data_IF_605670109171
#
_entry.id   IF_605670109171
#
_cell.length_a   1.000
_cell.length_b   1.000
_cell.length_c   1.000
_cell.angle_alpha   90.00
_cell.angle_beta   90.00
_cell.angle_gamma   90.00
#
_symmetry.space_group_name_H-M   'P 1'
#
loop_
_entity.id
_entity.type
_entity.pdbx_description
1 polymer ?
#
# COMPACT_ATOMS: atom_id res chain seq x y z
N UNK A 1 -32.50 -56.25 80.26
CA UNK A 1 -32.12 -54.83 81.11
C UNK A 1 -31.48 -54.14 79.45
N UNK A 2 -31.66 -52.58 79.67
CA UNK A 2 -30.64 -51.92 78.46
C UNK A 2 -30.29 -52.38 77.22
N UNK A 3 -30.66 -51.95 76.00
CA UNK A 3 -31.42 -50.42 75.87
C UNK A 3 -30.44 -49.51 75.74
N UNK A 4 -30.07 -49.33 74.19
CA UNK A 4 -29.01 -48.53 73.68
C UNK A 4 -29.64 -48.46 71.73
N UNK A 5 -30.28 -47.42 71.74
CA UNK A 5 -30.67 -46.48 70.73
C UNK A 5 -29.69 -46.12 69.80
N UNK A 6 -29.45 -46.64 68.34
CA UNK A 6 -28.44 -46.21 68.00
C UNK A 6 -29.02 -44.92 66.87
N UNK A 7 -28.51 -44.20 67.12
CA UNK A 7 -29.11 -42.71 66.79
C UNK A 7 -28.17 -42.98 64.77
N UNK A 8 -29.06 -43.11 63.78
CA UNK A 8 -28.08 -42.69 62.29
C UNK A 8 -28.63 -41.38 62.11
N UNK A 9 -27.08 -40.87 62.23
CA UNK A 9 -26.59 -39.68 61.07
C UNK A 9 -26.82 -40.36 59.81
N UNK A 10 -28.13 -39.40 59.26
CA UNK A 10 -27.82 -39.19 57.47
C UNK A 10 -26.55 -38.44 57.49
N UNK A 11 -25.66 -38.54 56.29
CA UNK A 11 -24.41 -37.64 55.88
C UNK A 11 -25.28 -37.15 54.61
N UNK A 12 -26.04 -35.97 54.80
CA UNK A 12 -26.34 -35.26 53.53
C UNK A 12 -25.28 -34.77 52.79
N UNK A 13 -24.73 -35.78 51.82
CA UNK A 13 -24.05 -35.12 50.54
C UNK A 13 -24.49 -33.91 49.69
N UNK A 14 -23.98 -32.48 50.24
CA UNK A 14 -24.43 -31.61 49.10
C UNK A 14 -23.80 -32.00 47.75
N UNK A 15 -24.20 -32.30 47.12
CA UNK A 15 -23.53 -32.15 45.77
C UNK A 15 -23.43 -30.55 44.94
N UNK A 16 -22.49 -29.59 45.20
CA UNK A 16 -22.03 -28.36 44.61
C UNK A 16 -21.67 -28.58 43.04
N UNK A 17 -22.63 -28.58 42.11
CA UNK A 17 -22.82 -27.96 41.08
C UNK A 17 -22.09 -26.84 40.78
N UNK A 18 -20.68 -27.07 40.42
CA UNK A 18 -19.95 -25.62 39.94
C UNK A 18 -20.55 -25.19 38.58
N UNK A 19 -21.24 -23.96 38.96
CA UNK A 19 -21.45 -23.57 37.37
C UNK A 19 -20.37 -22.82 37.07
N UNK A 20 -19.77 -23.12 36.73
CA UNK A 20 -18.17 -22.89 35.44
C UNK A 20 -18.97 -22.16 34.90
N UNK A 21 -19.35 -20.16 35.63
CA UNK A 21 -19.50 -19.15 34.52
C UNK A 21 -18.47 -18.67 33.81
N UNK A 22 -18.65 -19.24 32.55
CA UNK A 22 -17.44 -18.58 31.76
C UNK A 22 -17.31 -17.38 31.45
N UNK A 23 -16.70 -17.12 31.61
CA UNK A 23 -16.54 -15.22 31.25
C UNK A 23 -16.58 -15.33 29.93
N UNK A 24 -17.61 -14.51 29.41
CA UNK A 24 -18.20 -14.77 27.46
C UNK A 24 -16.04 -14.09 27.04
N UNK A 25 -15.81 -14.56 26.36
CA UNK A 25 -14.91 -14.09 25.60
C UNK A 25 -15.00 -12.86 25.10
N UNK A 26 -14.30 -11.62 25.77
CA UNK A 26 -14.70 -10.17 25.12
C UNK A 26 -14.75 -10.45 23.64
N UNK A 27 -15.46 -10.37 23.03
CA UNK A 27 -15.48 -10.33 21.65
C UNK A 27 -14.46 -9.09 21.16
N UNK A 28 -13.37 -9.18 20.87
CA UNK A 28 -12.42 -8.20 20.29
C UNK A 28 -13.06 -7.68 19.16
N UNK A 29 -13.91 -6.28 19.57
CA UNK A 29 -14.55 -5.99 18.10
C UNK A 29 -13.35 -5.15 17.77
N UNK A 30 -12.97 -5.88 16.49
CA UNK A 30 -12.02 -5.49 14.97
C UNK A 30 -13.06 -3.98 14.73
N UNK A 31 -12.48 -2.99 14.07
CA UNK A 31 -12.81 -1.80 13.59
C UNK A 31 -12.96 -2.45 12.11
N UNK A 32 -14.03 -2.02 11.56
CA UNK A 32 -14.26 -2.56 10.37
C UNK A 32 -13.02 -2.36 9.29
N UNK A 33 -12.47 -1.07 9.51
CA UNK A 33 -11.38 -0.47 8.83
C UNK A 33 -10.35 -1.86 8.44
N UNK A 34 -9.43 -2.31 10.25
CA UNK A 34 -8.99 -3.39 10.48
C UNK A 34 -9.46 -4.47 9.41
N UNK A 35 -10.88 -4.99 9.92
CA UNK A 35 -11.35 -6.24 8.73
C UNK A 35 -11.13 -6.33 7.72
N UNK A 36 -11.22 -4.79 6.85
CA UNK A 36 -11.20 -4.32 5.48
C UNK A 36 -9.75 -4.93 4.97
N UNK A 37 -9.30 -3.92 5.70
CA UNK A 37 -7.49 -4.53 5.40
C UNK A 37 -7.15 -6.46 5.71
N UNK A 38 -7.56 -6.63 6.90
CA UNK A 38 -7.41 -8.44 6.57
C UNK A 38 -8.09 -8.95 5.72
N UNK A 39 -9.42 -8.40 5.32
CA UNK A 39 -9.41 -8.94 4.48
C UNK A 39 -8.83 -9.28 2.72
N UNK A 40 -8.20 -8.07 2.57
CA UNK A 40 -7.34 -7.82 1.58
C UNK A 40 -5.91 -8.95 2.31
N UNK A 41 -5.65 -8.99 3.07
CA UNK A 41 -4.43 -9.53 3.40
C UNK A 41 -4.87 -11.27 3.00
N UNK A 42 -6.00 -11.41 3.30
CA UNK A 42 -6.58 -13.03 3.44
C UNK A 42 -7.16 -13.91 1.82
N UNK A 43 -7.03 -12.31 1.24
CA UNK A 43 -7.53 -12.51 -0.06
C UNK A 43 -9.35 -12.79 -0.30
N UNK A 44 -10.03 -12.94 1.17
CA UNK A 44 -11.21 -12.46 1.07
C UNK A 44 -12.06 -11.58 0.17
N UNK A 45 -12.33 -11.98 -0.86
CA UNK A 45 -13.15 -10.94 -2.10
C UNK A 45 -14.64 -10.63 -1.31
N UNK A 46 -15.00 -11.88 -1.02
CA UNK A 46 -16.81 -11.76 -0.08
C UNK A 46 -16.88 -10.81 1.13
N UNK A 47 -15.62 -10.88 1.65
CA UNK A 47 -15.61 -9.95 3.45
C UNK A 47 -15.37 -8.52 2.99
N UNK A 48 -14.35 -8.68 1.66
CA UNK A 48 -13.82 -6.79 1.32
C UNK A 48 -15.14 -6.31 0.86
N UNK A 49 -16.11 -7.21 -0.29
CA UNK A 49 -17.27 -6.82 -1.04
C UNK A 49 -18.64 -6.25 0.26
N UNK A 50 -18.60 -7.15 1.41
CA UNK A 50 -19.83 -7.16 2.23
C UNK A 50 -19.65 -5.52 3.04
N UNK A 51 -18.45 -5.27 3.57
CA UNK A 51 -17.66 -4.07 4.17
C UNK A 51 -17.41 -2.91 3.38
N UNK A 52 -17.40 -3.10 2.17
CA UNK A 52 -17.85 -1.76 0.75
C UNK A 52 -19.03 -1.79 0.75
N UNK A 53 -20.05 -2.23 0.77
CA UNK A 53 -21.29 -2.78 0.32
C UNK A 53 -22.23 -1.68 1.39
N UNK A 54 -21.46 -1.88 2.85
CA UNK A 54 -22.45 -0.70 3.70
C UNK A 54 -22.35 0.54 3.09
N UNK A 55 -23.53 1.20 3.26
CA UNK A 55 -24.22 2.34 2.95
C UNK A 55 -23.42 3.81 3.53
N UNK A 56 -22.88 4.33 2.78
CA UNK A 56 -21.90 5.28 3.24
C UNK A 56 -19.96 5.27 3.98
N UNK A 57 -20.03 3.59 3.60
CA UNK A 57 -18.62 3.24 3.59
C UNK A 57 -17.52 3.82 2.93
N UNK A 58 -16.36 4.66 3.65
CA UNK A 58 -15.16 5.13 3.43
C UNK A 58 -13.90 4.22 3.48
N UNK A 59 -14.31 2.89 3.80
CA UNK A 59 -12.90 2.06 3.75
C UNK A 59 -12.49 1.44 3.05
N UNK A 60 -12.44 1.67 1.66
CA UNK A 60 -12.06 1.71 0.53
C UNK A 60 -10.23 2.31 0.72
N UNK A 61 -10.39 3.54 1.57
CA UNK A 61 -9.06 4.10 1.80
C UNK A 61 -8.65 3.74 3.26
N UNK A 62 -8.95 2.70 4.00
CA UNK A 62 -8.50 2.30 5.18
C UNK A 62 -7.33 2.19 5.56
N UNK A 63 -6.32 2.68 6.31
CA UNK A 63 -4.95 2.69 6.64
C UNK A 63 -5.06 2.10 8.15
N UNK A 64 -4.24 0.83 8.23
CA UNK A 64 -3.68 0.33 9.77
C UNK A 64 -2.61 0.98 10.35
N UNK A 65 -3.15 1.41 11.33
CA UNK A 65 -2.85 2.06 12.44
C UNK A 65 -1.55 2.39 13.18
N UNK A 66 -0.60 1.02 13.20
CA UNK A 66 0.55 1.11 13.20
C UNK A 66 1.72 1.48 12.22
N UNK A 67 1.04 1.08 10.92
CA UNK A 67 2.08 1.40 9.69
C UNK A 67 1.59 2.12 8.94
N UNK A 68 0.21 3.00 9.22
CA UNK A 68 -0.28 3.68 8.02
C UNK A 68 -0.46 3.32 6.98
N UNK A 69 -0.56 2.04 6.47
CA UNK A 69 -0.52 1.13 4.64
C UNK A 69 -1.91 1.06 4.72
N UNK A 70 -2.08 1.62 3.32
CA UNK A 70 -3.39 1.17 3.57
C UNK A 70 -3.83 -0.09 2.15
N UNK A 71 -4.99 -1.03 1.58
CA UNK A 71 -4.89 -2.06 0.78
C UNK A 71 -4.49 -2.16 -0.21
N UNK A 72 -3.92 -1.09 -1.05
CA UNK A 72 -3.05 -0.55 -2.18
C UNK A 72 -1.36 -0.39 -1.87
N UNK A 73 -0.94 -0.79 -0.55
CA UNK A 73 0.33 -0.93 -0.16
C UNK A 73 0.14 -2.53 -0.07
N UNK A 74 -0.61 -3.24 0.42
CA UNK A 74 -0.73 -4.80 0.52
C UNK A 74 -0.67 -5.25 -0.42
N UNK A 75 -1.34 -5.27 -1.59
CA UNK A 75 -1.53 -5.10 -2.63
C UNK A 75 -0.24 -5.35 -3.20
N UNK A 76 0.57 -3.99 -3.62
CA UNK A 76 1.91 -3.58 -4.18
C UNK A 76 2.88 -4.21 -3.53
N UNK A 77 2.84 -4.90 -2.38
CA UNK A 77 3.68 -5.23 -1.76
C UNK A 77 3.43 -7.34 -1.62
N UNK A 78 2.28 -7.53 -2.26
CA UNK A 78 2.34 -8.94 -2.52
C UNK A 78 2.67 -9.05 -3.88
N UNK A 79 3.04 -8.18 -5.03
CA UNK A 79 2.61 -8.27 -5.94
C UNK A 79 1.53 -8.80 -6.54
N UNK A 80 0.25 -8.28 -6.17
CA UNK A 80 -0.72 -8.94 -6.80
C UNK A 80 -1.90 -8.13 -7.14
N UNK A 81 -1.84 -8.37 -8.89
CA UNK A 81 -2.30 -7.55 -9.47
C UNK A 81 -3.67 -7.57 -9.42
N UNK A 82 -4.02 -8.29 -9.30
CA UNK A 82 -5.93 -9.12 -9.18
C UNK A 82 -6.30 -7.84 -7.96
N UNK A 83 -5.71 -7.83 -7.22
CA UNK A 83 -6.06 -7.01 -5.87
C UNK A 83 -6.25 -5.84 -6.11
N UNK A 84 -4.96 -5.10 -6.69
CA UNK A 84 -4.26 -4.06 -6.84
C UNK A 84 -5.40 -3.25 -7.98
N UNK A 85 -5.65 -3.73 -8.87
CA UNK A 85 -6.69 -3.59 -10.31
C UNK A 85 -8.24 -3.25 -9.42
N UNK A 86 -8.66 -4.51 -8.58
CA UNK A 86 -9.82 -4.87 -8.01
C UNK A 86 -10.31 -3.35 -6.80
N UNK A 87 -8.81 -2.91 -6.24
CA UNK A 87 -8.55 -1.43 -5.20
C UNK A 87 -9.30 -0.66 -5.74
N UNK A 88 -8.00 -0.45 -7.41
CA UNK A 88 -8.48 1.18 -7.99
C UNK A 88 -9.41 0.61 -8.45
N UNK A 89 -10.40 0.44 -9.20
CA UNK A 89 -11.68 0.17 -9.97
C UNK A 89 -13.12 0.65 -8.69
N UNK A 90 -12.63 0.22 -7.41
CA UNK A 90 -13.06 0.76 -6.49
C UNK A 90 -13.06 2.18 -5.75
N UNK A 91 -12.22 2.80 -6.59
CA UNK A 91 -11.60 3.91 -6.11
C UNK A 91 -10.42 4.20 -4.72
N UNK A 92 -9.85 3.37 -5.00
CA UNK A 92 -8.82 3.37 -4.03
C UNK A 92 -8.12 4.18 -4.17
N UNK A 93 -7.86 5.35 -3.42
CA UNK A 93 -6.85 6.66 -3.88
C UNK A 93 -4.96 5.98 -3.71
N UNK A 94 -4.86 6.50 -5.07
CA UNK A 94 -3.24 5.53 -5.04
C UNK A 94 -2.53 6.39 -4.45
N UNK A 95 -2.69 7.57 -3.95
CA UNK A 95 -1.15 8.21 -2.92
C UNK A 95 -1.37 8.81 -1.78
N UNK A 96 -2.15 7.59 -1.08
CA UNK A 96 -2.40 7.51 0.15
C UNK A 96 -1.15 7.26 0.10
N UNK A 97 -0.04 7.51 1.71
CA UNK A 97 1.75 7.41 2.07
C UNK A 97 1.44 6.72 3.03
N UNK A 98 1.91 5.91 3.14
CA UNK A 98 2.65 5.34 4.73
C UNK A 98 3.37 6.07 5.50
N UNK A 99 3.34 5.76 6.82
CA UNK A 99 4.24 6.40 8.07
C UNK A 99 5.33 6.85 7.76
N UNK A 100 6.20 6.27 6.89
CA UNK A 100 7.47 6.49 6.26
C UNK A 100 7.52 7.68 4.99
N UNK A 101 5.92 7.81 4.26
CA UNK A 101 6.03 8.57 3.33
C UNK A 101 5.83 7.79 2.41
N UNK A 102 6.19 6.50 2.19
CA UNK A 102 6.24 5.41 1.35
C UNK A 102 4.78 5.47 0.30
N UNK A 103 4.50 5.73 -1.12
CA UNK A 103 3.21 5.23 -1.62
C UNK A 103 3.22 3.62 -2.27
N UNK A 104 1.72 3.61 -2.14
CA UNK A 104 1.97 2.46 -3.51
C UNK A 104 2.74 2.07 -4.56
N UNK A 105 2.58 3.23 -5.35
CA UNK A 105 3.74 3.52 -6.61
C UNK A 105 5.31 3.10 -6.19
N UNK A 106 5.49 3.96 -4.95
CA UNK A 106 7.08 3.70 -4.65
C UNK A 106 7.12 2.44 -3.84
N UNK A 107 6.06 1.47 -3.77
CA UNK A 107 6.63 0.23 -3.19
C UNK A 107 6.61 -1.10 -4.14
N UNK A 108 5.67 -0.14 -5.61
CA UNK A 108 5.78 -0.78 -6.40
C UNK A 108 7.49 -0.66 -7.15
N UNK A 109 7.99 0.12 -7.02
CA UNK A 109 9.31 0.80 -7.52
C UNK A 109 10.35 -0.35 -7.05
N UNK A 110 9.71 -0.19 -5.29
CA UNK A 110 11.11 -0.73 -4.61
C UNK A 110 11.20 -2.26 -4.94
N UNK A 111 9.95 -2.62 -4.87
CA UNK A 111 9.86 -4.46 -5.29
C UNK A 111 10.22 -4.60 -6.60
N UNK A 112 9.90 -3.73 -8.02
CA UNK A 112 10.26 -3.99 -9.14
C UNK A 112 8.83 -5.12 -9.55
N UNK A 113 7.53 -4.33 -9.25
CA UNK A 113 6.43 -4.72 -9.69
C UNK A 113 6.00 -4.03 -10.90
N UNK A 114 6.34 -4.26 -11.97
CA UNK A 114 6.12 -3.91 -13.46
C UNK A 114 4.95 -3.26 -13.37
N UNK A 115 3.71 -4.56 -13.30
CA UNK A 115 2.52 -3.93 -13.62
C UNK A 115 1.49 -3.35 -13.16
N UNK A 116 2.28 -3.64 -11.75
CA UNK A 116 1.28 -2.79 -10.86
C UNK A 116 1.75 -1.47 -10.38
N UNK A 117 3.25 -0.91 -11.05
CA UNK A 117 3.51 0.54 -11.31
C UNK A 117 2.67 0.85 -12.40
N UNK A 118 2.48 0.35 -13.47
CA UNK A 118 1.88 0.69 -14.58
C UNK A 118 0.48 0.86 -14.42
N UNK A 119 -0.27 0.06 -13.57
CA UNK A 119 -1.97 0.37 -12.89
C UNK A 119 -1.83 1.59 -12.19
N UNK A 120 -0.89 1.50 -11.39
CA UNK A 120 -0.91 2.52 -10.20
C UNK A 120 -1.02 4.13 -11.22
N UNK A 121 -0.03 4.42 -11.54
CA UNK A 121 0.30 5.20 -13.21
C UNK A 121 -1.15 5.39 -13.86
N UNK A 122 -1.60 4.67 -14.55
CA UNK A 122 -2.89 4.63 -14.93
C UNK A 122 -4.12 5.23 -14.23
N UNK A 123 -4.32 4.72 -13.10
CA UNK A 123 -5.14 5.37 -12.01
C UNK A 123 -4.93 6.28 -11.11
N UNK A 124 -3.88 7.37 -12.30
CA UNK A 124 -3.70 9.02 -11.50
C UNK A 124 -3.17 8.65 -9.80
N UNK A 125 -1.35 8.05 -9.98
CA UNK A 125 -0.59 8.18 -8.97
C UNK A 125 0.28 8.77 -9.69
N UNK A 126 0.58 9.79 -8.57
CA UNK A 126 1.60 11.00 -8.51
C UNK A 126 2.60 10.44 -8.46
N UNK A 127 4.02 10.41 -9.46
CA UNK A 127 5.37 10.01 -10.03
C UNK A 127 6.29 10.75 -9.04
N UNK A 128 5.78 11.74 -8.42
CA UNK A 128 7.07 12.69 -7.79
C UNK A 128 6.75 12.96 -6.39
N UNK A 129 5.93 11.95 -5.52
CA UNK A 129 6.03 12.20 -4.26
C UNK A 129 6.70 11.22 -4.02
N UNK A 130 7.60 12.31 -2.69
CA UNK A 130 9.10 11.89 -2.55
C UNK A 130 8.65 11.23 -0.63
N UNK A 131 9.13 9.82 -0.33
CA UNK A 131 9.07 9.24 1.23
C UNK A 131 10.00 10.18 2.28
N UNK A 132 10.10 9.78 3.26
CA UNK A 132 10.51 10.65 4.36
C UNK A 132 12.12 10.58 4.73
N UNK A 133 12.68 9.90 3.50
CA UNK A 133 14.33 10.27 3.02
C UNK A 133 14.18 11.24 1.51
N UNK A 134 13.23 11.69 1.28
CA UNK A 134 13.14 12.51 -0.16
C UNK A 134 13.35 11.60 -1.24
N UNK A 135 13.51 10.47 -0.92
CA UNK A 135 13.41 9.77 -2.53
C UNK A 135 11.88 9.78 -2.95
N UNK A 136 12.18 9.68 -4.68
CA UNK A 136 11.22 9.68 -5.39
C UNK A 136 10.82 8.11 -5.75
N UNK A 137 10.18 7.44 -6.51
CA UNK A 137 9.67 6.89 -7.32
C UNK A 137 11.22 6.49 -8.52
N UNK A 138 11.25 7.63 -9.03
CA UNK A 138 12.28 7.58 -10.42
C UNK A 138 13.57 7.19 -9.09
N UNK A 139 13.93 7.78 -8.25
CA UNK A 139 15.21 7.11 -7.81
C UNK A 139 14.95 6.07 -7.23
N UNK A 140 14.16 5.44 -6.47
CA UNK A 140 13.70 3.95 -6.23
C UNK A 140 13.90 3.14 -7.35
N UNK A 141 13.62 3.35 -8.77
CA UNK A 141 14.14 2.69 -10.00
C UNK A 141 15.27 2.65 -10.50
N UNK A 142 16.11 4.02 -10.75
CA UNK A 142 17.69 4.23 -10.35
C UNK A 142 18.42 3.37 -9.62
N UNK A 143 18.15 3.55 -8.14
CA UNK A 143 18.99 2.63 -7.41
C UNK A 143 18.62 0.42 -8.03
N UNK A 144 17.71 0.96 -8.26
CA UNK A 144 17.50 -0.72 -8.55
C UNK A 144 18.09 -1.05 -9.98
N UNK A 145 17.99 0.09 -11.19
CA UNK A 145 18.65 0.06 -12.52
C UNK A 145 18.07 -0.68 -13.47
N UNK A 146 15.98 -0.32 -12.61
CA UNK A 146 15.33 -0.88 -13.97
C UNK A 146 14.86 0.19 -14.51
N UNK A 147 15.52 0.12 -15.59
CA UNK A 147 15.03 0.86 -17.01
C UNK A 147 13.78 0.38 -17.57
N UNK A 148 12.80 -0.36 -17.68
CA UNK A 148 11.82 -0.46 -17.68
C UNK A 148 11.09 0.46 -16.83
N UNK A 149 11.16 0.20 -15.28
CA UNK A 149 10.40 1.16 -14.46
C UNK A 149 11.05 2.61 -14.58
N UNK A 150 11.91 3.27 -14.91
CA UNK A 150 12.43 4.25 -15.33
C UNK A 150 11.23 4.89 -16.16
N UNK A 151 11.49 3.85 -17.96
CA UNK A 151 10.79 4.48 -18.36
C UNK A 151 8.92 4.98 -18.48
N UNK A 152 8.77 3.69 -17.56
CA UNK A 152 7.33 4.52 -17.56
C UNK A 152 6.96 5.38 -16.71
N UNK A 153 8.22 5.66 -15.54
CA UNK A 153 7.73 6.77 -14.67
C UNK A 153 8.25 8.04 -15.51
N UNK A 154 9.14 8.26 -16.22
CA UNK A 154 9.50 9.33 -16.97
C UNK A 154 8.12 9.63 -17.97
N UNK A 155 8.08 9.20 -18.82
CA UNK A 155 7.02 9.11 -19.83
C UNK A 155 5.51 9.64 -18.93
N UNK A 156 5.25 8.74 -18.17
CA UNK A 156 4.23 9.94 -16.57
C UNK A 156 4.55 11.25 -16.25
N UNK A 157 5.81 11.86 -16.50
CA UNK A 157 6.57 12.85 -16.43
C UNK A 157 6.97 13.25 -15.18
N UNK A 158 7.94 11.80 -14.51
CA UNK A 158 8.68 12.32 -13.45
C UNK A 158 9.56 12.79 -13.63
N UNK A 159 9.67 14.09 -12.27
CA UNK A 159 11.14 14.57 -12.75
C UNK A 159 12.49 13.81 -12.72
N UNK A 160 13.39 13.79 -12.71
CA UNK A 160 14.86 13.20 -12.82
C UNK A 160 15.83 14.26 -11.78
N UNK A 161 15.17 15.63 -11.87
CA UNK A 161 16.34 16.53 -10.91
C UNK A 161 15.64 16.78 -9.47
N UNK A 162 14.80 15.94 -9.63
CA UNK A 162 13.98 16.13 -8.17
C UNK A 162 15.23 15.76 -7.09
N UNK A 163 15.45 15.87 -6.17
CA UNK A 163 16.48 15.47 -5.12
C UNK A 163 16.18 14.79 -3.97
N UNK A 164 16.66 14.19 -3.23
CA UNK A 164 16.35 13.28 -1.71
C UNK A 164 16.77 14.32 -1.06
N UNK A 165 16.95 14.04 0.39
CA UNK A 165 17.41 14.59 1.22
C UNK A 165 19.16 14.94 1.52
N UNK A 166 19.56 14.04 0.65
CA UNK A 166 21.26 13.74 0.43
C UNK A 166 21.48 14.80 -0.32
N UNK A 167 20.74 15.57 -0.86
CA UNK A 167 20.63 16.33 -2.02
C UNK A 167 21.22 16.06 -3.70
N UNK A 168 20.87 14.71 -3.78
CA UNK A 168 20.95 13.88 -5.26
C UNK A 168 20.01 13.78 -5.25
N UNK A 169 19.60 13.97 -6.94
CA UNK A 169 18.65 13.58 -8.14
C UNK A 169 18.83 12.31 -8.57
N UNK A 170 17.71 11.88 -9.49
CA UNK A 170 17.80 10.20 -10.05
C UNK A 170 18.88 10.18 -11.40
N UNK A 171 18.92 11.72 -11.72
CA UNK A 171 20.09 11.86 -12.59
C UNK A 171 21.26 12.08 -12.11
N UNK A 172 21.63 12.39 -10.52
CA UNK A 172 23.21 12.76 -9.92
C UNK A 172 23.54 11.13 -9.77
N UNK A 173 22.56 9.70 -9.19
CA UNK A 173 22.40 8.40 -9.31
C UNK A 173 23.00 8.11 -10.26
N UNK A 174 22.22 8.18 -11.50
CA UNK A 174 22.47 7.53 -12.88
C UNK A 174 23.85 8.24 -13.00
N UNK A 175 24.09 9.10 -13.29
CA UNK A 175 25.82 9.88 -13.27
C UNK A 175 26.62 8.96 -12.37
N UNK A 176 26.92 8.64 -11.56
CA UNK A 176 28.00 7.90 -10.45
C UNK A 176 28.21 6.71 -11.29
N UNK A 177 26.79 5.70 -12.26
CA UNK A 177 27.32 4.52 -12.37
C UNK A 177 27.69 4.68 -14.16
N UNK A 178 28.29 6.03 -14.49
CA UNK A 178 28.68 6.49 -15.76
C UNK A 178 27.79 6.93 -16.83
N UNK A 179 28.51 7.84 -17.75
CA UNK A 179 27.88 8.25 -18.46
C UNK A 179 27.32 7.67 -19.49
N UNK A 180 27.56 6.52 -19.76
CA UNK A 180 27.30 5.69 -21.16
C UNK A 180 26.39 4.50 -20.17
N UNK A 181 26.41 4.77 -19.14
CA UNK A 181 24.36 3.44 -18.45
C UNK A 181 24.04 3.84 -19.18
N UNK A 182 23.09 2.68 -19.46
CA UNK A 182 21.70 2.06 -19.36
C UNK A 182 20.84 3.16 -18.70
N UNK A 183 21.01 3.23 -17.70
CA UNK A 183 20.34 4.31 -16.81
C UNK A 183 20.29 5.75 -17.16
N UNK A 184 21.67 6.14 -17.58
CA UNK A 184 21.63 7.30 -17.62
C UNK A 184 21.22 7.64 -19.34
N UNK A 185 21.46 6.21 -19.87
CA UNK A 185 20.85 6.58 -21.14
C UNK A 185 18.81 6.96 -21.35
N UNK A 186 18.39 6.07 -20.38
CA UNK A 186 16.82 5.99 -20.23
C UNK A 186 16.54 8.22 -19.75
N UNK A 187 17.25 8.62 -19.31
CA UNK A 187 16.93 9.93 -18.89
C UNK A 187 17.30 10.74 -19.86
N UNK A 188 18.55 10.84 -20.58
CA UNK A 188 18.42 11.39 -21.44
C UNK A 188 17.80 11.22 -22.68
N UNK A 189 17.40 10.19 -22.94
CA UNK A 189 16.36 9.98 -24.27
C UNK A 189 15.19 10.40 -23.62
N UNK A 190 14.55 10.59 -22.23
CA UNK A 190 13.46 11.03 -21.66
C UNK A 190 13.32 12.31 -22.45
N UNK A 191 15.06 13.30 -21.64
CA UNK A 191 14.85 14.82 -22.42
C UNK A 191 14.78 14.94 -23.63
N UNK A 192 15.42 14.51 -24.53
CA UNK A 192 15.23 14.33 -26.12
C UNK A 192 13.81 14.18 -26.60
N UNK A 193 13.09 13.51 -25.77
CA UNK A 193 11.21 13.19 -25.85
C UNK A 193 10.46 14.17 -25.77
N UNK A 194 11.02 14.56 -24.14
CA UNK A 194 10.08 15.90 -23.83
C UNK A 194 10.58 17.17 -24.52
N UNK A 195 11.79 17.48 -25.26
CA UNK A 195 12.21 18.47 -25.77
C UNK A 195 11.59 18.76 -27.16
N UNK A 196 11.17 17.69 -27.89
CA UNK A 196 10.78 17.32 -29.00
C UNK A 196 9.18 17.98 -29.16
N UNK A 197 8.43 17.77 -27.90
CA UNK A 197 6.87 17.71 -27.79
C UNK A 197 6.71 19.63 -27.70
N UNK A 198 7.43 20.09 -26.83
CA UNK A 198 8.14 21.82 -26.81
C UNK A 198 8.01 22.21 -28.48
N UNK A 199 8.92 21.87 -29.17
CA UNK A 199 9.42 22.32 -30.18
C UNK A 199 8.32 22.00 -31.52
N UNK A 200 7.01 21.06 -30.91
CA UNK A 200 6.19 20.89 -32.50
C UNK A 200 4.81 21.39 -31.76
N UNK A 201 4.59 22.43 -30.42
CA UNK A 201 3.75 23.52 -30.28
C UNK A 201 3.21 23.95 -31.61
N UNK A 202 2.15 24.33 -31.52
CA UNK A 202 1.62 25.22 -32.61
C UNK A 202 2.41 26.44 -32.50
N UNK A 203 3.10 26.97 -32.77
CA UNK A 203 3.63 28.51 -32.91
C UNK A 203 2.53 29.58 -33.14
N UNK A 204 1.68 30.14 -32.39
CA UNK A 204 0.84 31.16 -32.70
C UNK A 204 1.52 31.99 -32.84
N UNK A 205 2.04 32.82 -33.85
CA UNK A 205 2.48 34.14 -34.30
C UNK A 205 1.56 35.15 -34.56
N UNK A 206 1.29 36.34 -34.32
CA UNK A 206 0.39 37.49 -34.64
C UNK A 206 0.82 36.86 -36.11
N UNK A 207 -0.85 37.35 -37.00
CA UNK A 207 -1.67 37.48 -38.28
C UNK A 207 -1.38 38.77 -38.46
N UNK A 208 -1.00 39.33 -38.85
CA UNK A 208 -0.48 40.76 -39.57
C UNK A 208 -1.36 40.84 -40.71
#
# INVERSE_FOLDING_TARGET
MFGGTARRIALATAMAAGLSLGAPAAAQTYSDGYLFLKAIQDKDVQKADELLGKPGSTLINSRDLTTGKSGLHIAAERRDVVWLVYLLNRGANPNIADRRGVTPLMRASQLGFYEGLQHLVTAGARVDIANSTGETPLILAVHRRDTAMMRVLLKAGANPDRTDNSGRSARDYAALEGKDSLVMAEITRSDAEGNRGEADGPVYGPSF
#
